data_IF_785891149713
#
_entry.id   IF_785891149713
#
_cell.length_a   1.000
_cell.length_b   1.000
_cell.length_c   1.000
_cell.angle_alpha   90.00
_cell.angle_beta   90.00
_cell.angle_gamma   90.00
#
_symmetry.space_group_name_H-M   'P 1'
#
loop_
_entity.id
_entity.type
_entity.pdbx_description
1 polymer ?
#
# COMPACT_ATOMS: atom_id res chain seq x y z
N UNK A 1 20.61 -52.31 -16.50
CA UNK A 1 20.40 -51.01 -16.75
C UNK A 1 19.23 -50.57 -16.53
N UNK A 2 19.08 -49.42 -14.98
CA UNK A 2 18.18 -48.97 -14.70
C UNK A 2 18.04 -47.56 -15.18
N UNK A 3 16.77 -47.49 -15.88
CA UNK A 3 16.10 -46.40 -16.40
C UNK A 3 15.06 -45.70 -15.54
N UNK A 4 15.29 -44.38 -14.77
CA UNK A 4 14.78 -43.49 -14.06
C UNK A 4 13.95 -42.63 -14.76
N UNK A 5 12.65 -42.12 -14.34
CA UNK A 5 12.05 -41.49 -14.67
C UNK A 5 11.36 -40.56 -13.55
N UNK A 6 11.81 -38.93 -14.38
CA UNK A 6 11.40 -38.14 -12.90
C UNK A 6 10.26 -37.80 -13.59
N UNK A 7 9.11 -37.31 -12.57
CA UNK A 7 7.68 -36.41 -13.08
C UNK A 7 8.41 -35.19 -13.72
N UNK A 8 7.37 -34.66 -14.38
CA UNK A 8 7.81 -32.94 -15.07
C UNK A 8 7.40 -32.29 -14.11
N UNK A 9 8.05 -30.71 -14.20
CA UNK A 9 8.28 -29.70 -13.47
C UNK A 9 6.60 -29.17 -13.29
N UNK A 10 6.13 -29.27 -12.28
CA UNK A 10 4.60 -28.06 -12.26
C UNK A 10 5.02 -26.75 -11.08
N UNK A 11 4.47 -26.07 -11.69
CA UNK A 11 5.26 -24.85 -11.50
C UNK A 11 4.56 -24.12 -10.02
N UNK A 12 2.80 -24.64 -9.38
CA UNK A 12 2.38 -24.66 -8.87
C UNK A 12 1.68 -23.30 -8.49
N UNK A 13 1.18 -22.71 -7.55
CA UNK A 13 0.90 -21.40 -7.20
C UNK A 13 1.41 -20.75 -5.95
N UNK A 14 1.68 -19.27 -6.47
CA UNK A 14 2.00 -18.65 -5.28
C UNK A 14 1.13 -17.77 -4.21
N UNK A 15 0.83 -17.99 -3.34
CA UNK A 15 -0.46 -17.78 -2.16
C UNK A 15 -0.01 -16.36 -1.42
N UNK A 16 -1.05 -15.72 -0.85
CA UNK A 16 -0.59 -14.51 -0.26
C UNK A 16 -1.05 -13.44 -0.78
N UNK A 17 -1.82 -13.39 -1.74
CA UNK A 17 -2.02 -11.98 -2.18
C UNK A 17 -2.35 -10.83 -1.50
N UNK A 18 -2.19 -9.11 -1.65
CA UNK A 18 -1.95 -8.38 -0.49
C UNK A 18 -2.24 -7.11 -1.59
N UNK A 19 -2.77 -6.50 -0.84
CA UNK A 19 -3.19 -4.77 -0.87
C UNK A 19 -2.59 -4.07 0.10
N UNK A 20 -1.26 -3.12 0.33
CA UNK A 20 -0.53 -3.06 1.08
C UNK A 20 -0.36 -1.20 0.70
N UNK A 21 0.06 -0.59 1.90
CA UNK A 21 0.40 0.85 1.51
C UNK A 21 1.74 1.04 0.54
N UNK A 22 2.22 2.48 0.22
CA UNK A 22 3.34 2.59 -0.37
C UNK A 22 4.21 2.44 0.84
N UNK A 23 5.39 2.33 0.69
CA UNK A 23 6.91 2.15 1.55
C UNK A 23 6.53 1.27 2.81
N UNK A 24 6.41 1.44 4.29
CA UNK A 24 6.30 0.74 5.09
C UNK A 24 5.82 -0.61 5.11
N UNK A 25 5.72 -1.27 4.69
CA UNK A 25 5.34 -2.80 4.47
C UNK A 25 5.89 -4.15 4.45
N UNK A 26 5.31 -4.95 4.55
CA UNK A 26 6.29 -6.27 4.17
C UNK A 26 5.18 -7.29 4.37
N UNK A 27 5.37 -8.63 3.71
CA UNK A 27 4.82 -9.60 4.25
C UNK A 27 5.60 -10.93 3.54
N UNK A 28 5.19 -12.15 3.33
CA UNK A 28 5.79 -13.44 3.20
C UNK A 28 4.40 -14.41 2.02
N UNK A 29 5.22 -14.24 1.22
CA UNK A 29 4.64 -15.10 -0.02
C UNK A 29 4.91 -17.01 0.14
N UNK A 30 4.32 -17.60 0.07
CA UNK A 30 4.52 -19.09 -0.27
C UNK A 30 3.97 -20.12 -1.39
N UNK A 31 4.65 -20.64 -1.69
CA UNK A 31 4.64 -21.54 -3.27
C UNK A 31 3.94 -22.53 -2.65
N UNK A 32 3.32 -23.60 -3.13
CA UNK A 32 2.31 -24.24 -2.90
C UNK A 32 1.73 -25.34 -4.50
N UNK A 33 1.77 -27.03 -4.12
CA UNK A 33 1.10 -27.75 -5.72
C UNK A 33 2.34 -27.32 -6.34
N UNK A 34 3.53 -27.18 -6.50
CA UNK A 34 5.21 -27.95 -7.11
C UNK A 34 5.38 -29.32 -7.03
N UNK A 35 5.79 -29.73 -8.01
CA UNK A 35 6.53 -30.43 -8.31
C UNK A 35 7.97 -30.57 -8.88
N UNK A 36 9.07 -30.63 -8.00
CA UNK A 36 10.23 -30.06 -7.85
C UNK A 36 11.07 -29.36 -7.37
N UNK A 37 12.30 -28.91 -7.24
CA UNK A 37 12.65 -28.02 -6.71
C UNK A 37 12.41 -26.66 -6.79
N UNK A 38 12.32 -25.42 -5.78
CA UNK A 38 12.25 -23.89 -6.11
C UNK A 38 13.80 -23.94 -6.76
N UNK A 39 13.48 -23.20 -7.90
CA UNK A 39 15.61 -23.01 -8.86
C UNK A 39 15.73 -21.54 -8.13
N UNK A 40 14.66 -20.75 -8.42
CA UNK A 40 14.79 -18.93 -8.12
C UNK A 40 13.35 -18.82 -7.62
N UNK A 41 13.32 -17.49 -7.36
CA UNK A 41 12.09 -16.60 -7.75
C UNK A 41 12.12 -15.69 -8.63
N UNK A 42 10.86 -14.78 -9.33
CA UNK A 42 11.30 -13.67 -10.01
C UNK A 42 9.88 -12.72 -9.36
N UNK A 43 10.39 -11.12 -9.80
CA UNK A 43 9.06 -10.18 -9.33
C UNK A 43 9.24 -9.47 -10.62
N UNK A 44 8.61 -8.46 -10.50
CA UNK A 44 7.47 -8.10 -11.64
C UNK A 44 7.08 -6.46 -11.88
N UNK A 45 7.73 -5.34 -11.53
CA UNK A 45 6.45 -4.37 -11.78
C UNK A 45 6.11 -3.41 -12.97
N UNK A 46 6.03 -4.67 -13.61
CA UNK A 46 4.96 -4.45 -14.69
C UNK A 46 4.25 -5.04 -15.77
N UNK A 47 3.31 -5.82 -14.73
CA UNK A 47 2.69 -6.69 -14.82
C UNK A 47 2.95 -8.10 -15.81
N UNK A 48 4.24 -8.47 -15.38
CA UNK A 48 4.37 -9.54 -15.88
C UNK A 48 4.62 -9.81 -17.23
N UNK A 49 5.31 -8.60 -17.90
CA UNK A 49 5.93 -8.49 -19.05
C UNK A 49 7.32 -8.65 -18.87
N UNK A 50 8.23 -8.38 -18.27
CA UNK A 50 9.50 -8.43 -17.55
C UNK A 50 9.79 -9.02 -15.98
N UNK A 51 10.68 -10.05 -16.30
CA UNK A 51 10.81 -10.45 -14.58
C UNK A 51 12.18 -10.30 -14.24
N UNK A 52 12.91 -10.30 -13.62
CA UNK A 52 13.95 -9.97 -12.55
C UNK A 52 14.08 -11.03 -11.78
N UNK A 53 15.40 -11.35 -11.61
CA UNK A 53 15.34 -13.25 -10.61
C UNK A 53 15.91 -12.64 -9.62
N UNK A 54 15.21 -13.33 -8.84
CA UNK A 54 15.67 -13.37 -7.06
C UNK A 54 15.60 -14.90 -6.75
N UNK A 55 17.17 -14.58 -5.94
CA UNK A 55 18.00 -15.65 -5.80
C UNK A 55 17.49 -15.95 -4.31
N UNK A 56 16.61 -16.89 -4.62
CA UNK A 56 15.91 -17.80 -3.60
C UNK A 56 15.39 -19.21 -3.84
N UNK A 57 16.09 -20.21 -3.28
CA UNK A 57 15.61 -21.66 -3.59
C UNK A 57 14.47 -22.10 -2.76
N UNK A 58 13.84 -21.65 -1.46
CA UNK A 58 13.15 -22.12 -0.91
C UNK A 58 11.24 -21.93 -1.38
N UNK A 59 10.55 -22.13 -0.92
CA UNK A 59 9.49 -21.94 -0.94
C UNK A 59 8.35 -20.87 -0.37
N UNK A 60 9.22 -20.24 0.00
CA UNK A 60 8.73 -19.13 0.63
C UNK A 60 9.98 -17.91 0.15
N UNK A 61 9.17 -16.63 0.16
CA UNK A 61 9.56 -15.25 -0.47
C UNK A 61 8.81 -14.18 0.19
N UNK A 62 10.11 -13.61 1.38
CA UNK A 62 9.51 -11.93 1.53
C UNK A 62 9.31 -11.31 0.82
N UNK A 63 8.98 -10.31 0.67
CA UNK A 63 8.82 -8.49 0.33
C UNK A 63 8.82 -8.00 1.49
N UNK A 64 9.45 -6.96 1.28
CA UNK A 64 9.73 -4.99 2.11
C UNK A 64 8.95 -4.06 1.61
N UNK A 65 8.45 -3.21 1.80
CA UNK A 65 9.15 -2.03 1.65
C UNK A 65 8.88 -1.34 -0.38
N UNK A 66 7.80 -2.03 -0.85
CA UNK A 66 7.18 -1.90 -1.74
C UNK A 66 6.70 -0.49 -1.91
N UNK A 67 7.05 -0.19 -2.88
CA UNK A 67 6.43 1.31 -3.51
C UNK A 67 5.67 1.13 -4.95
N UNK A 68 5.40 0.41 -5.56
CA UNK A 68 4.70 0.03 -6.66
C UNK A 68 4.35 -1.81 -7.01
N UNK A 69 3.44 -1.62 -7.30
CA UNK A 69 2.38 -3.00 -7.53
C UNK A 69 3.12 -3.88 -8.05
N UNK A 70 3.79 -5.23 -7.25
CA UNK A 70 4.54 -6.10 -7.62
C UNK A 70 4.23 -7.22 -8.39
N UNK A 71 4.68 -8.14 -8.92
CA UNK A 71 3.88 -9.53 -8.92
C UNK A 71 5.00 -10.46 -9.00
N UNK A 72 4.81 -11.67 -8.33
CA UNK A 72 5.72 -12.53 -7.88
C UNK A 72 5.38 -14.16 -8.56
N UNK A 73 6.15 -14.78 -9.14
CA UNK A 73 6.26 -16.26 -9.01
C UNK A 73 7.80 -17.18 -8.49
N UNK A 74 7.54 -17.91 -8.58
CA UNK A 74 8.69 -19.63 -8.69
C UNK A 74 8.93 -19.75 -9.88
N UNK A 75 9.90 -20.40 -10.12
CA UNK A 75 10.61 -21.13 -10.91
C UNK A 75 11.15 -22.18 -10.44
N UNK A 76 10.56 -23.38 -10.71
CA UNK A 76 10.30 -24.99 -10.58
C UNK A 76 11.33 -25.85 -11.66
N UNK A 77 12.03 -26.90 -10.77
CA UNK A 77 12.55 -27.80 -11.60
C UNK A 77 12.60 -28.93 -11.27
N UNK A 78 11.96 -30.08 -11.55
CA UNK A 78 12.27 -31.68 -11.21
C UNK A 78 13.20 -32.38 -12.67
N UNK A 79 14.61 -32.14 -12.29
CA UNK A 79 15.64 -32.15 -12.91
C UNK A 79 16.03 -34.00 -13.50
N UNK A 80 16.03 -34.26 -14.85
CA UNK A 80 16.39 -33.50 -15.64
C UNK A 80 15.16 -32.70 -16.88
N UNK A 81 13.75 -32.66 -16.14
CA UNK A 81 12.72 -31.94 -16.69
C UNK A 81 13.32 -30.24 -16.90
N UNK A 82 12.25 -29.77 -17.68
CA UNK A 82 12.00 -28.37 -18.23
C UNK A 82 11.83 -27.67 -16.86
N UNK A 83 12.32 -26.95 -16.76
CA UNK A 83 11.79 -25.25 -15.89
C UNK A 83 10.31 -25.21 -15.62
N UNK A 84 9.42 -24.90 -15.32
CA UNK A 84 8.03 -24.82 -15.04
C UNK A 84 7.85 -23.25 -13.82
N UNK A 85 7.03 -22.63 -14.36
CA UNK A 85 6.97 -21.34 -13.35
C UNK A 85 5.94 -21.62 -12.95
N UNK A 86 5.28 -21.19 -11.26
CA UNK A 86 3.84 -21.36 -11.13
C UNK A 86 3.14 -20.03 -11.55
N UNK A 87 1.86 -20.38 -11.21
CA UNK A 87 1.26 -18.88 -11.77
C UNK A 87 1.36 -17.87 -10.21
N UNK A 88 1.66 -16.36 -10.63
CA UNK A 88 2.01 -15.29 -10.01
C UNK A 88 1.20 -14.83 -9.11
N UNK A 89 1.29 -14.17 -8.21
CA UNK A 89 0.52 -13.50 -7.15
C UNK A 89 0.98 -11.79 -7.24
N UNK A 90 0.27 -11.05 -7.29
CA UNK A 90 0.35 -9.98 -7.45
C UNK A 90 -0.29 -9.24 -5.35
N UNK A 91 0.87 -8.03 -5.56
CA UNK A 91 0.99 -7.84 -4.25
C UNK A 91 0.63 -5.91 -4.86
N UNK A 92 -0.35 -5.42 -4.59
CA UNK A 92 -0.85 -4.26 -4.91
C UNK A 92 -0.39 -3.48 -4.25
N UNK A 93 -0.55 -2.33 -4.28
CA UNK A 93 0.33 -1.32 -3.70
C UNK A 93 -0.24 -0.03 -3.95
N UNK A 94 -0.88 0.30 -2.81
CA UNK A 94 -1.63 1.44 -2.68
C UNK A 94 -0.73 3.00 -2.56
N UNK A 95 -1.13 3.90 -2.98
CA UNK A 95 -0.11 5.53 -2.90
C UNK A 95 -0.27 5.93 -1.34
N UNK A 96 0.70 6.24 -0.75
CA UNK A 96 0.15 6.84 0.81
C UNK A 96 -0.49 8.17 0.57
N UNK A 97 -1.38 8.19 2.17
CA UNK A 97 -2.29 9.36 2.06
C UNK A 97 -1.32 10.80 2.04
N UNK A 98 -1.97 11.92 1.67
CA UNK A 98 -1.49 13.18 1.86
C UNK A 98 -2.01 13.75 2.01
N UNK A 99 -2.07 14.41 3.60
CA UNK A 99 -3.33 15.32 4.07
C UNK A 99 -3.45 16.74 3.31
N UNK A 100 -2.60 17.25 2.67
CA UNK A 100 -2.93 18.53 1.36
C UNK A 100 -2.97 19.66 2.65
N UNK A 101 -3.36 21.23 2.18
CA UNK A 101 -3.27 22.17 2.55
C UNK A 101 -4.69 22.49 2.85
N UNK A 102 -4.65 23.59 4.31
CA UNK A 102 -6.15 24.03 4.65
C UNK A 102 -5.98 25.63 3.86
N UNK A 103 -6.95 25.97 3.29
CA UNK A 103 -6.67 27.04 2.87
C UNK A 103 -6.23 28.87 4.22
N UNK A 104 -5.75 29.68 3.22
CA UNK A 104 -4.55 30.84 4.33
C UNK A 104 -5.90 31.28 5.41
N UNK A 105 -4.67 31.20 6.45
CA UNK A 105 -5.16 32.25 8.02
C UNK A 105 -5.92 33.56 7.53
N UNK A 106 -7.04 33.21 8.45
CA UNK A 106 -7.56 34.71 8.68
C UNK A 106 -7.76 35.30 9.53
N UNK A 107 -7.56 36.71 10.17
CA UNK A 107 -7.58 37.49 11.48
C UNK A 107 -9.26 37.88 11.02
N UNK A 108 -10.08 37.60 12.25
CA UNK A 108 -11.34 37.75 12.58
C UNK A 108 -11.32 38.53 14.12
N UNK A 109 -12.59 39.19 13.81
CA UNK A 109 -12.78 40.00 14.94
C UNK A 109 -13.88 38.75 16.40
N UNK A 110 -13.53 38.99 17.42
CA UNK A 110 -13.98 38.09 18.46
C UNK A 110 -15.29 38.25 18.77
N UNK A 111 -15.92 36.96 18.24
CA UNK A 111 -17.69 36.88 18.69
C UNK A 111 -18.42 36.81 17.30
N UNK A 112 -18.87 38.15 17.03
CA UNK A 112 -19.53 37.92 15.19
C UNK A 112 -18.56 37.61 14.07
N UNK A 113 -18.14 37.02 13.97
CA UNK A 113 -17.03 36.03 13.05
C UNK A 113 -17.95 34.68 11.92
N UNK A 114 -17.21 34.88 10.47
CA UNK A 114 -17.82 33.04 10.02
C UNK A 114 -17.14 33.09 8.69
N UNK A 115 -16.73 32.14 8.66
CA UNK A 115 -15.91 31.68 7.18
C UNK A 115 -15.85 30.11 6.60
N UNK A 116 -15.20 30.43 5.66
CA UNK A 116 -15.11 28.79 5.00
C UNK A 116 -13.56 28.49 4.86
N UNK A 117 -12.82 27.34 5.35
CA UNK A 117 -11.81 26.56 4.82
C UNK A 117 -12.17 25.40 3.89
N UNK A 118 -10.79 25.84 2.92
CA UNK A 118 -10.97 24.30 1.87
C UNK A 118 -9.84 23.93 2.03
N UNK A 119 -9.89 22.54 1.79
CA UNK A 119 -8.59 21.41 1.98
C UNK A 119 -8.43 21.59 0.52
N UNK A 120 -6.99 21.08 -0.48
CA UNK A 120 -6.49 21.09 -1.21
C UNK A 120 -5.42 20.65 -1.47
N UNK A 121 -5.11 20.11 -2.46
CA UNK A 121 -3.47 19.19 -2.85
C UNK A 121 -3.69 17.94 -1.80
N UNK A 122 -4.83 17.33 -1.73
CA UNK A 122 -4.21 16.07 -0.61
C UNK A 122 -5.06 14.52 -1.48
N UNK A 123 -4.31 13.79 -0.55
CA UNK A 123 -4.53 12.31 -1.56
C UNK A 123 -5.27 11.55 -0.72
N UNK A 124 -6.61 10.46 -0.96
CA UNK A 124 -7.18 9.57 -0.03
C UNK A 124 -8.42 10.48 0.73
N UNK A 125 -9.26 9.63 1.27
CA UNK A 125 -10.63 10.02 1.65
C UNK A 125 -10.49 10.89 2.58
N UNK A 126 -11.43 11.84 2.91
CA UNK A 126 -11.03 12.81 3.99
C UNK A 126 -12.20 12.06 5.13
N UNK A 127 -11.32 11.86 6.32
CA UNK A 127 -12.18 11.15 7.35
C UNK A 127 -13.31 12.14 8.58
N UNK A 128 -12.44 12.54 8.73
CA UNK A 128 -12.85 14.21 9.63
C UNK A 128 -12.23 15.09 9.44
N UNK A 129 -12.67 16.41 10.19
CA UNK A 129 -11.98 17.50 10.31
C UNK A 129 -11.81 17.82 11.89
N UNK A 130 -10.94 18.55 12.66
CA UNK A 130 -10.50 18.51 13.53
C UNK A 130 -9.52 19.91 13.83
N UNK A 131 -10.33 20.40 15.40
CA UNK A 131 -9.91 21.79 15.45
C UNK A 131 -9.21 21.90 16.95
N UNK A 132 -8.52 22.94 17.09
CA UNK A 132 -7.43 23.71 18.50
C UNK A 132 -7.70 24.79 18.61
N UNK A 133 -7.76 25.09 20.37
CA UNK A 133 -7.68 26.26 20.69
C UNK A 133 -6.55 26.25 21.49
N UNK A 134 -5.87 25.53 21.27
CA UNK A 134 -4.41 25.52 21.95
C UNK A 134 -3.13 25.55 21.56
N UNK A 135 -3.05 26.02 19.97
CA UNK A 135 -1.76 25.89 19.17
C UNK A 135 -1.51 24.67 18.75
N UNK A 136 -2.92 23.87 18.73
CA UNK A 136 -2.13 22.07 17.91
C UNK A 136 -1.40 21.55 19.12
N UNK A 137 -1.93 21.52 20.04
CA UNK A 137 -1.19 20.82 21.45
C UNK A 137 -2.83 19.57 21.72
N UNK A 138 -3.70 20.35 21.56
CA UNK A 138 -4.98 18.80 21.40
C UNK A 138 -6.01 19.18 20.78
N UNK A 139 -6.50 18.16 20.02
CA UNK A 139 -7.50 18.31 18.25
C UNK A 139 -8.42 17.69 18.97
N UNK A 140 -9.80 18.38 18.48
CA UNK A 140 -10.96 18.07 18.73
C UNK A 140 -11.68 17.60 17.49
N UNK A 141 -12.35 16.66 17.09
CA UNK A 141 -12.76 16.01 16.11
C UNK A 141 -14.42 17.08 15.82
N UNK A 142 -14.20 17.11 14.56
CA UNK A 142 -15.51 17.55 13.91
C UNK A 142 -15.61 16.42 12.98
N UNK A 143 -17.10 15.99 13.03
CA UNK A 143 -17.31 15.05 11.84
C UNK A 143 -17.95 15.73 10.66
N UNK A 144 -16.92 15.88 9.84
CA UNK A 144 -16.96 16.85 8.70
C UNK A 144 -16.00 15.64 7.25
N UNK A 145 -16.99 15.12 6.50
CA UNK A 145 -15.71 14.48 5.56
C UNK A 145 -16.14 15.23 4.17
N UNK A 146 -15.94 16.19 4.31
CA UNK A 146 -15.98 17.19 2.94
C UNK A 146 -15.15 18.19 2.66
N UNK A 147 -14.52 18.70 1.68
CA UNK A 147 -13.18 19.20 1.28
C UNK A 147 -13.62 20.72 1.84
N UNK A 148 -14.60 21.08 2.68
CA UNK A 148 -14.89 22.60 3.33
C UNK A 148 -15.19 22.38 4.70
N UNK A 149 -14.56 23.25 5.50
CA UNK A 149 -14.95 23.74 6.85
C UNK A 149 -15.09 25.16 7.46
N UNK A 150 -16.86 24.78 7.37
CA UNK A 150 -17.12 26.09 8.35
C UNK A 150 -16.82 26.53 9.69
N UNK A 151 -16.80 27.90 9.99
CA UNK A 151 -15.96 28.32 11.16
C UNK A 151 -17.37 29.58 11.29
N UNK A 152 -17.69 29.63 12.67
CA UNK A 152 -18.33 30.98 12.72
C UNK A 152 -18.54 31.30 14.64
N UNK A 153 -18.85 32.33 15.06
CA UNK A 153 -18.50 33.34 16.43
C UNK A 153 -17.03 32.27 17.08
N UNK A 154 -16.36 32.11 16.40
CA UNK A 154 -14.85 32.34 17.20
C UNK A 154 -14.63 33.02 18.40
N UNK A 155 -14.32 33.19 19.11
CA UNK A 155 -13.59 33.88 20.40
C UNK A 155 -12.14 33.83 20.97
N UNK A 156 -11.27 32.28 20.26
CA UNK A 156 -10.66 32.14 20.48
C UNK A 156 -9.78 32.15 19.00
N UNK A 157 -8.89 31.99 19.31
CA UNK A 157 -7.28 31.45 18.06
C UNK A 157 -7.63 30.36 18.17
N UNK A 158 -8.33 29.78 16.53
CA UNK A 158 -8.72 28.12 16.70
C UNK A 158 -7.77 27.60 15.08
N UNK A 159 -7.07 26.71 15.67
CA UNK A 159 -6.45 26.11 14.31
C UNK A 159 -7.71 24.76 13.62
N UNK A 160 -7.36 24.54 12.33
CA UNK A 160 -8.06 23.46 11.67
C UNK A 160 -6.87 22.67 10.99
N UNK A 161 -6.97 21.51 11.20
CA UNK A 161 -6.65 20.54 10.03
C UNK A 161 -7.69 19.28 9.55
N UNK A 162 -7.67 18.72 8.42
CA UNK A 162 -8.28 17.49 8.01
C UNK A 162 -7.48 16.44 8.52
N UNK A 163 -7.85 15.43 8.71
CA UNK A 163 -7.61 13.96 8.73
C UNK A 163 -7.67 12.72 7.19
N UNK A 164 -7.19 12.50 6.65
CA UNK A 164 -7.24 12.24 5.38
C UNK A 164 -6.53 10.86 5.91
N UNK A 165 -7.21 9.68 4.72
CA UNK A 165 -6.87 8.41 4.79
C UNK A 165 -6.82 7.78 3.48
N UNK A 166 -6.23 6.99 3.04
CA UNK A 166 -5.97 6.10 1.99
C UNK A 166 -6.41 4.50 2.26
#
# INVERSE_FOLDING_TARGET
VTQTVSPLSVGGFVNSAAQVCSGSNSGTLTLSGNTGSVVRWESSVNGGSTWTSITNATTSQTYTNLTTTTSYRAVVQSSPCALANSFPVVISVDSASLGGTVSTSATVCSGTNSGTLTLSGYRGTIIKWQSSTNGGTSWTDIANTTITQSYSNLTTTTQYRAVVQN
#
